data_IF_791668764145
#
_entry.id   IF_791668764145
#
_cell.length_a   1.000
_cell.length_b   1.000
_cell.length_c   1.000
_cell.angle_alpha   90.00
_cell.angle_beta   90.00
_cell.angle_gamma   90.00
#
_symmetry.space_group_name_H-M   'P 1'
#
loop_
_entity.id
_entity.type
_entity.pdbx_description
1 polymer ?
#
# COMPACT_ATOMS: atom_id res chain seq x y z
N UNK A 1 8.23 -6.15 -3.09
CA UNK A 1 7.30 -7.84 -3.62
C UNK A 1 8.01 -8.95 -2.88
N UNK A 2 9.07 -9.51 -3.23
CA UNK A 2 9.80 -10.85 -2.69
C UNK A 2 9.84 -10.73 -0.97
N UNK A 3 10.08 -9.47 -0.56
CA UNK A 3 9.94 -9.45 0.81
C UNK A 3 9.05 -9.52 1.74
N UNK A 4 7.88 -8.97 1.21
CA UNK A 4 6.43 -9.22 1.59
C UNK A 4 6.18 -10.70 1.57
N UNK A 5 6.76 -11.15 0.49
CA UNK A 5 5.64 -12.72 0.05
C UNK A 5 6.46 -13.57 1.01
N UNK A 6 8.10 -13.30 1.66
CA UNK A 6 8.78 -14.51 2.32
C UNK A 6 8.75 -14.20 3.26
N UNK A 7 8.64 -12.48 4.01
CA UNK A 7 8.52 -12.43 5.35
C UNK A 7 7.19 -12.54 5.98
N UNK A 8 5.99 -12.20 5.23
CA UNK A 8 4.55 -12.32 5.92
C UNK A 8 3.96 -13.08 5.23
N UNK A 9 3.32 -13.51 3.37
CA UNK A 9 2.54 -14.14 3.03
C UNK A 9 3.08 -15.64 3.56
N UNK A 10 4.22 -15.94 3.33
CA UNK A 10 5.02 -16.93 3.67
C UNK A 10 5.40 -17.78 5.24
N UNK A 11 5.01 -16.94 5.92
CA UNK A 11 5.35 -16.56 7.39
C UNK A 11 4.03 -17.68 7.96
N UNK A 12 4.76 -18.05 9.40
CA UNK A 12 3.86 -18.41 10.63
C UNK A 12 3.15 -17.49 11.59
N UNK A 13 3.45 -16.01 10.65
CA UNK A 13 2.46 -14.45 11.80
C UNK A 13 0.41 -14.90 11.00
N UNK A 14 0.39 -14.65 12.01
CA UNK A 14 -1.43 -14.51 11.65
C UNK A 14 -1.69 -14.08 10.78
N UNK A 15 -1.08 -12.60 10.30
CA UNK A 15 -1.65 -12.00 9.27
C UNK A 15 -1.22 -12.42 7.84
N UNK A 16 -0.57 -13.71 7.32
CA UNK A 16 -0.18 -14.45 6.83
C UNK A 16 -1.93 -14.67 5.50
N UNK A 17 -2.73 -15.02 6.58
CA UNK A 17 -4.26 -15.49 6.07
C UNK A 17 -5.19 -14.38 5.61
N UNK A 18 -4.91 -12.80 6.01
CA UNK A 18 -5.17 -11.72 6.85
C UNK A 18 -4.72 -10.97 4.76
N UNK A 19 -3.83 -10.49 4.32
CA UNK A 19 -2.88 -10.35 3.06
C UNK A 19 -3.03 -10.70 1.77
N UNK A 20 -3.89 -9.96 1.03
CA UNK A 20 -3.66 -10.60 -0.36
C UNK A 20 -2.75 -9.22 -1.16
N UNK A 21 -1.92 -9.29 -1.98
CA UNK A 21 -1.11 -8.59 -2.87
C UNK A 21 -2.09 -8.40 -4.07
N UNK A 22 -2.14 -7.20 -4.86
CA UNK A 22 -2.41 -6.73 -5.89
C UNK A 22 -1.43 -5.42 -6.89
N UNK A 23 -0.60 -6.44 -7.58
CA UNK A 23 -0.10 -5.36 -8.03
C UNK A 23 -0.21 -5.13 -9.89
N UNK A 24 -0.70 -3.48 -9.87
CA UNK A 24 -1.13 -2.86 -10.69
C UNK A 24 -0.01 -2.75 -11.61
N UNK A 25 0.51 -3.12 -12.85
CA UNK A 25 1.88 -2.93 -13.45
C UNK A 25 1.50 -1.89 -14.83
N UNK A 26 1.22 -1.06 -14.56
CA UNK A 26 1.38 0.41 -15.57
C UNK A 26 2.35 0.06 -16.85
N UNK A 27 3.91 -0.54 -16.43
CA UNK A 27 4.63 -0.40 -17.25
C UNK A 27 4.31 -1.66 -18.51
N UNK A 28 3.93 -3.10 -17.84
CA UNK A 28 3.73 -3.84 -18.43
C UNK A 28 5.05 -4.76 -18.62
N UNK A 29 5.67 -5.03 -17.24
CA UNK A 29 7.24 -5.44 -17.26
C UNK A 29 7.57 -6.43 -16.68
N UNK A 30 6.51 -6.99 -15.99
CA UNK A 30 6.43 -8.00 -15.15
C UNK A 30 5.37 -9.26 -15.77
N UNK A 31 5.93 -10.77 -15.36
CA UNK A 31 5.70 -11.82 -15.90
C UNK A 31 4.49 -12.01 -15.12
N UNK A 32 3.63 -12.41 -15.27
CA UNK A 32 1.87 -12.66 -14.05
C UNK A 32 2.03 -13.81 -14.05
N UNK A 33 2.84 -14.95 -15.17
CA UNK A 33 2.89 -16.29 -14.80
C UNK A 33 4.21 -16.86 -13.84
N UNK A 34 4.64 -15.73 -13.67
CA UNK A 34 6.00 -15.95 -12.50
C UNK A 34 5.66 -15.51 -11.33
N UNK A 35 4.54 -14.98 -11.07
CA UNK A 35 4.39 -14.20 -10.02
C UNK A 35 3.01 -14.63 -9.41
N UNK A 36 1.82 -15.03 -10.07
CA UNK A 36 0.60 -15.21 -9.81
C UNK A 36 0.62 -16.39 -9.09
N UNK A 37 -0.29 -15.97 -7.76
CA UNK A 37 -0.31 -17.63 -6.79
C UNK A 37 -1.65 -17.12 -6.00
N UNK A 38 -1.33 -17.63 -4.80
CA UNK A 38 -3.04 -17.37 -4.37
C UNK A 38 -3.12 -16.39 -3.69
N UNK A 39 -2.27 -15.51 -3.33
CA UNK A 39 -2.20 -14.41 -2.66
C UNK A 39 -1.89 -13.13 -3.22
N UNK A 40 -0.70 -13.47 -4.30
CA UNK A 40 -0.11 -12.02 -5.27
C UNK A 40 -0.90 -11.92 -6.31
N UNK A 41 -1.58 -11.52 -7.25
CA UNK A 41 -1.80 -11.22 -8.84
C UNK A 41 -1.62 -9.86 -9.10
N UNK A 42 -0.99 -10.31 -10.26
CA UNK A 42 -0.56 -9.04 -11.34
C UNK A 42 -1.58 -8.82 -12.34
N UNK A 43 -2.01 -7.49 -12.18
CA UNK A 43 -2.98 -6.92 -13.32
C UNK A 43 -1.84 -5.95 -14.42
N UNK A 44 -1.81 -6.60 -15.35
CA UNK A 44 -1.47 -5.56 -16.94
C UNK A 44 -2.50 -4.72 -17.12
N UNK A 45 -2.25 -3.61 -16.66
CA UNK A 45 -2.76 -2.10 -16.76
C UNK A 45 -2.41 -1.10 -18.31
N UNK A 46 -3.03 -0.74 -18.91
CA UNK A 46 -2.39 0.72 -19.72
C UNK A 46 -1.99 1.58 -19.16
N UNK A 47 -0.61 2.37 -19.25
CA UNK A 47 -0.48 3.33 -18.14
C UNK A 47 -1.10 4.75 -18.25
N UNK A 48 -1.77 4.91 -17.42
CA UNK A 48 -2.59 6.03 -17.26
C UNK A 48 -2.44 6.71 -15.73
N UNK A 49 -1.36 6.71 -15.21
CA UNK A 49 -0.63 7.43 -14.20
C UNK A 49 -1.28 6.68 -12.69
N UNK A 50 -0.38 7.29 -11.47
CA UNK A 50 -0.70 6.56 -10.28
C UNK A 50 -2.22 6.62 -9.67
N UNK A 51 -2.81 7.57 -10.28
CA UNK A 51 -4.23 7.51 -10.35
C UNK A 51 -4.68 6.57 -10.44
N UNK A 52 -4.31 6.41 -11.76
CA UNK A 52 -5.61 5.08 -12.72
C UNK A 52 -4.99 3.88 -12.11
N UNK A 53 -3.80 3.50 -12.00
CA UNK A 53 -3.01 2.36 -11.07
C UNK A 53 -3.94 1.83 -9.95
N UNK A 54 -3.41 2.76 -9.14
CA UNK A 54 -4.66 2.72 -7.89
C UNK A 54 -5.53 2.71 -7.48
N UNK A 55 -6.51 2.96 -8.70
CA UNK A 55 -8.31 3.27 -9.16
C UNK A 55 -8.40 1.46 -9.39
N UNK A 56 -7.37 1.18 -10.74
CA UNK A 56 -7.44 -0.16 -10.82
C UNK A 56 -7.79 -1.21 -9.89
N UNK A 57 -6.61 -1.15 -8.81
CA UNK A 57 -6.12 -2.02 -7.71
C UNK A 57 -7.39 -2.01 -6.61
N UNK A 58 -8.05 -0.87 -6.33
CA UNK A 58 -9.41 -0.84 -5.89
C UNK A 58 -10.36 -1.52 -6.46
N UNK A 59 -10.75 -1.22 -7.80
CA UNK A 59 -11.89 -1.68 -8.45
C UNK A 59 -11.91 -3.37 -8.55
N UNK A 60 -10.47 -3.91 -8.35
CA UNK A 60 -10.15 -5.35 -8.57
C UNK A 60 -10.14 -5.84 -7.03
N UNK A 61 -10.03 -5.38 -6.35
CA UNK A 61 -10.46 -5.63 -4.90
C UNK A 61 -11.74 -5.73 -4.15
N UNK A 62 -12.35 -4.85 -4.53
CA UNK A 62 -13.92 -4.83 -4.69
C UNK A 62 -14.63 -5.81 -5.51
N UNK A 63 -13.99 -6.06 -6.66
CA UNK A 63 -14.81 -7.44 -7.26
C UNK A 63 -14.25 -8.93 -6.66
N UNK A 64 -13.80 -8.63 -6.23
CA UNK A 64 -12.62 -10.23 -5.30
C UNK A 64 -13.72 -10.21 -4.24
N UNK A 65 -14.96 -11.62 -4.90
CA UNK A 65 -15.79 -11.73 -3.85
C UNK A 65 -15.54 -12.72 -2.36
N UNK A 66 -14.13 -13.51 -3.34
CA UNK A 66 -13.16 -14.42 -2.61
C UNK A 66 -12.56 -14.24 -1.21
N UNK A 67 -11.76 -13.29 -1.27
CA UNK A 67 -11.35 -12.10 -0.17
C UNK A 67 -12.01 -11.32 0.85
N UNK A 68 -12.59 -10.97 0.34
CA UNK A 68 -14.06 -10.05 0.97
C UNK A 68 -12.87 -9.02 2.07
N UNK A 69 -12.00 -8.44 1.04
CA UNK A 69 -11.01 -7.34 1.91
C UNK A 69 -12.02 -5.99 2.54
N UNK A 70 -11.36 -5.60 3.96
CA UNK A 70 -11.98 -4.76 4.56
C UNK A 70 -11.09 -3.23 4.79
N UNK A 71 -9.80 -3.44 4.35
CA UNK A 71 -8.64 -2.30 4.00
C UNK A 71 -7.82 -2.79 2.97
N UNK A 72 -7.47 -1.19 1.87
CA UNK A 72 -6.55 -1.67 1.31
C UNK A 72 -5.61 -0.80 1.87
N UNK A 73 -4.38 -1.51 1.91
CA UNK A 73 -2.63 -0.66 1.63
C UNK A 73 -2.52 -0.26 0.25
N UNK A 74 -2.56 1.24 -0.03
CA UNK A 74 -1.63 1.68 -1.30
C UNK A 74 -0.27 1.97 -1.35
N UNK A 75 0.27 1.35 -2.04
CA UNK A 75 1.47 1.43 -1.83
C UNK A 75 2.77 1.89 -3.63
N UNK A 76 3.01 2.52 -3.70
CA UNK A 76 4.52 3.04 -4.46
C UNK A 76 5.02 1.71 -4.46
N UNK A 77 5.79 1.68 -5.95
CA UNK A 77 7.00 0.60 -6.40
C UNK A 77 8.33 0.97 -5.95
N UNK A 78 8.60 2.71 -5.37
CA UNK A 78 9.87 3.02 -5.24
C UNK A 78 9.94 2.70 -3.24
N UNK A 79 9.12 2.75 -3.06
CA UNK A 79 9.12 2.27 -1.72
C UNK A 79 9.91 1.43 -1.27
N UNK A 80 10.64 2.04 -0.05
CA UNK A 80 11.04 0.46 0.82
C UNK A 80 10.06 0.48 2.12
N UNK A 81 9.61 -0.65 2.00
CA UNK A 81 8.14 -0.98 3.24
C UNK A 81 9.46 -2.15 4.18
N UNK A 82 9.35 -1.69 5.46
CA UNK A 82 9.73 -2.78 6.57
C UNK A 82 8.37 -3.80 6.87
N UNK A 83 8.34 -4.91 6.46
CA UNK A 83 7.60 -6.05 7.05
C UNK A 83 6.51 -5.68 8.87
N UNK A 84 7.39 -5.50 9.49
CA UNK A 84 7.02 -4.98 10.37
C UNK A 84 5.56 -3.69 10.40
N UNK A 85 6.19 -2.74 9.69
CA UNK A 85 5.27 -1.79 9.16
C UNK A 85 3.63 -2.22 9.35
N UNK A 86 3.37 -3.06 8.53
CA UNK A 86 2.65 -3.97 7.62
C UNK A 86 1.88 -5.01 8.64
N UNK A 87 2.78 -5.96 10.15
CA UNK A 87 2.44 -6.65 10.75
C UNK A 87 1.23 -5.54 11.88
N UNK A 88 2.38 -4.38 12.01
CA UNK A 88 1.72 -2.99 13.07
C UNK A 88 0.76 -2.61 12.63
N UNK A 89 0.33 -2.13 11.70
CA UNK A 89 -0.90 -1.93 11.02
C UNK A 89 -2.29 -2.65 10.74
N UNK A 90 -1.80 -4.14 10.48
CA UNK A 90 -2.76 -5.12 10.73
C UNK A 90 -3.49 -4.94 12.64
N UNK A 91 -2.69 -5.43 13.26
CA UNK A 91 -2.48 -5.69 14.62
C UNK A 91 -3.50 -4.04 14.89
N UNK A 92 -2.86 -2.69 14.71
CA UNK A 92 -3.36 -1.53 15.34
C UNK A 92 -4.79 -1.57 14.50
N UNK A 93 -5.14 -2.08 13.40
CA UNK A 93 -6.79 -2.47 12.63
C UNK A 93 -7.39 -3.14 13.44
N UNK A 94 -6.64 -4.35 14.24
CA UNK A 94 -7.95 -5.21 14.93
C UNK A 94 -7.86 -4.72 16.12
N UNK A 95 -7.21 -3.42 16.70
CA UNK A 95 -7.77 -3.21 17.80
C UNK A 95 -8.34 -1.54 17.84
N UNK A 96 -8.53 -1.06 16.77
CA UNK A 96 -9.62 0.23 16.29
C UNK A 96 -10.52 0.02 17.16
N UNK A 97 -11.52 0.75 17.90
CA UNK A 97 -12.35 1.09 18.35
C UNK A 97 -13.28 1.02 17.17
N UNK A 98 -14.78 0.46 17.10
CA UNK A 98 -15.99 0.74 15.62
C UNK A 98 -15.79 2.02 14.98
N UNK A 99 -15.95 2.74 16.02
CA UNK A 99 -16.13 4.31 15.82
C UNK A 99 -15.19 4.71 14.79
N UNK A 100 -13.60 4.28 14.61
CA UNK A 100 -12.72 4.33 14.01
C UNK A 100 -12.19 3.75 12.80
N UNK A 101 -12.81 2.36 12.64
CA UNK A 101 -12.73 1.40 11.36
C UNK A 101 -12.63 1.81 10.24
N UNK A 102 -13.25 3.13 9.96
CA UNK A 102 -13.83 3.52 8.35
C UNK A 102 -12.59 4.96 8.16
N UNK A 103 -11.52 4.66 9.03
CA UNK A 103 -11.08 5.98 8.89
C UNK A 103 -9.81 5.70 7.94
N UNK A 104 -8.80 7.03 8.06
CA UNK A 104 -7.68 6.81 7.30
C UNK A 104 -6.36 6.56 7.74
N UNK A 105 -5.60 5.70 7.96
CA UNK A 105 -4.34 5.78 8.86
C UNK A 105 -3.09 5.71 7.82
N UNK A 106 -2.11 6.92 7.47
CA UNK A 106 -1.40 7.25 6.97
C UNK A 106 0.19 6.52 7.35
N UNK A 107 0.58 6.20 6.95
CA UNK A 107 2.80 5.88 7.07
C UNK A 107 3.49 6.89 6.91
N UNK A 108 4.23 7.57 7.96
CA UNK A 108 5.25 8.50 7.79
C UNK A 108 6.05 8.21 6.59
N UNK A 109 6.49 8.58 5.40
CA UNK A 109 7.11 8.29 4.48
C UNK A 109 8.77 9.59 4.87
N UNK A 110 9.41 8.18 5.25
CA UNK A 110 10.80 9.13 5.47
C UNK A 110 12.28 9.30 4.52
N UNK A 111 12.66 9.90 4.21
CA UNK A 111 14.16 10.16 3.33
C UNK A 111 14.95 8.66 3.51
N UNK A 112 15.43 7.51 2.78
CA UNK A 112 15.63 6.35 3.27
C UNK A 112 17.71 6.40 4.02
N UNK A 113 18.19 7.84 3.00
CA UNK A 113 19.39 8.01 3.80
C UNK A 113 19.16 9.23 5.21
N UNK A 114 18.40 9.55 5.12
CA UNK A 114 17.86 10.16 6.16
C UNK A 114 16.58 9.50 7.14
N UNK A 115 16.73 8.23 7.84
CA UNK A 115 15.59 8.30 8.72
C UNK A 115 14.74 8.77 9.42
N UNK A 116 15.07 9.92 9.76
CA UNK A 116 15.09 10.88 10.82
C UNK A 116 14.18 12.07 10.24
N UNK A 117 14.14 12.48 9.14
CA UNK A 117 13.43 12.85 7.98
C UNK A 117 12.49 12.66 7.41
N UNK A 118 11.19 13.38 7.59
CA UNK A 118 9.99 12.54 6.76
C UNK A 118 10.40 13.73 5.54
N UNK A 119 9.86 12.62 4.44
CA UNK A 119 9.96 13.03 3.12
C UNK A 119 8.92 14.17 2.61
N UNK A 120 7.38 13.48 3.36
CA UNK A 120 5.74 14.05 2.70
C UNK A 120 5.08 13.98 3.79
N UNK A 121 4.83 14.90 4.51
CA UNK A 121 3.87 14.72 5.51
C UNK A 121 2.36 14.68 4.88
N UNK A 122 1.77 16.05 4.31
CA UNK A 122 0.62 16.62 3.72
C UNK A 122 0.99 17.30 2.58
N UNK A 123 -0.12 17.65 2.19
CA UNK A 123 -0.44 18.50 0.99
C UNK A 123 -1.60 19.07 0.70
N UNK A 124 -1.57 20.25 0.42
CA UNK A 124 -3.01 20.32 -0.28
C UNK A 124 -3.23 21.03 -1.61
N UNK A 125 -4.54 20.75 -2.22
CA UNK A 125 -4.59 21.58 -3.61
C UNK A 125 -4.70 22.59 -3.50
N UNK A 126 -4.37 23.74 -4.14
CA UNK A 126 -4.56 24.89 -4.22
C UNK A 126 -5.55 25.68 -4.99
N UNK A 127 -5.89 26.92 -5.08
CA UNK A 127 -7.68 27.28 -5.24
C UNK A 127 -7.65 27.38 -7.47
N UNK A 128 -5.94 27.03 -8.00
CA UNK A 128 -5.71 26.58 -9.56
C UNK A 128 -5.70 25.14 -9.69
N UNK A 129 -5.81 23.90 -8.98
CA UNK A 129 -5.72 22.86 -8.98
C UNK A 129 -4.02 22.14 -8.92
N UNK A 130 -3.08 23.00 -8.27
CA UNK A 130 -1.98 23.14 -8.41
C UNK A 130 -1.70 21.98 -6.83
N UNK A 131 -0.91 20.83 -7.03
CA UNK A 131 -0.97 20.52 -5.62
C UNK A 131 0.58 20.86 -4.85
N UNK A 132 -0.13 21.44 -3.64
CA UNK A 132 1.49 21.47 -3.19
C UNK A 132 1.54 21.47 -1.48
N UNK A 133 2.92 20.50 -1.57
CA UNK A 133 3.28 19.62 -0.81
C UNK A 133 3.93 20.53 0.37
N UNK A 134 2.97 20.16 1.86
CA UNK A 134 3.19 21.20 3.10
C UNK A 134 4.46 20.14 3.77
N UNK A 135 5.98 20.94 3.44
CA UNK A 135 7.00 20.33 3.93
C UNK A 135 6.55 20.75 5.44
N UNK A 136 6.33 20.12 6.52
CA UNK A 136 6.36 19.61 8.44
C UNK A 136 7.86 19.70 8.39
N UNK A 137 8.86 20.19 8.80
CA UNK A 137 10.43 19.49 9.20
C UNK A 137 9.84 19.31 10.77
N UNK A 138 9.39 17.87 10.44
CA UNK A 138 9.40 17.38 11.90
C UNK A 138 10.98 16.73 12.26
N UNK A 139 11.57 16.67 13.16
CA UNK A 139 12.74 16.09 13.54
C UNK A 139 11.79 15.99 14.64
N UNK A 140 12.25 14.40 14.15
CA UNK A 140 11.80 13.00 15.30
C UNK A 140 13.26 12.75 16.01
#
# INVERSE_FOLDING_TARGET
MRLIENEIIYSDEEIADHIFVRVIDNGRTLNAEEWNGECIHIYQNPNVGGSGGYTRGMIETLRDETFNATHALLMDDDVKILPESIIRTYNLLRCLKPEYRDHFISGAMLYYEKMHVQHEDVGFVSEDGTYVPDKIPSAY
#
